data_IF_918727467094
#
_entry.id   IF_918727467094
#
_cell.length_a   1.000
_cell.length_b   1.000
_cell.length_c   1.000
_cell.angle_alpha   90.00
_cell.angle_beta   90.00
_cell.angle_gamma   90.00
#
_symmetry.space_group_name_H-M   'P 1'
#
loop_
_entity.id
_entity.type
_entity.pdbx_description
1 polymer ?
#
# COMPACT_ATOMS: atom_id res chain seq x y z
N UNK A 1 10.83 11.98 0.71
CA UNK A 1 10.95 11.91 -0.63
C UNK A 1 10.50 9.95 -0.78
N UNK A 2 10.17 9.86 -1.30
CA UNK A 2 9.66 8.47 -1.80
C UNK A 2 11.11 7.60 -1.81
N UNK A 3 11.38 6.32 -0.85
CA UNK A 3 12.67 5.73 -1.04
C UNK A 3 12.35 4.37 -1.89
N UNK A 4 10.92 4.40 -2.75
CA UNK A 4 11.61 3.75 -3.75
C UNK A 4 12.14 4.15 -5.41
N UNK A 5 11.06 4.82 -5.77
CA UNK A 5 11.31 6.22 -6.72
C UNK A 5 12.20 7.18 -6.61
N UNK A 6 12.27 8.01 -5.57
CA UNK A 6 13.07 8.53 -5.21
C UNK A 6 12.57 10.03 -5.63
N UNK A 7 11.03 10.15 -6.02
CA UNK A 7 10.42 11.54 -6.69
C UNK A 7 9.37 12.45 -5.15
N UNK A 8 10.21 13.35 -4.90
CA UNK A 8 9.00 14.08 -4.17
C UNK A 8 7.94 13.62 -3.63
N UNK A 9 7.14 12.89 -2.31
CA UNK A 9 5.69 12.66 -2.04
C UNK A 9 5.06 13.98 -1.80
N UNK A 10 3.97 14.33 -2.73
CA UNK A 10 3.36 15.56 -2.75
C UNK A 10 2.69 14.97 -1.47
N UNK A 11 1.28 14.23 -1.96
CA UNK A 11 0.27 13.39 -0.92
C UNK A 11 1.04 12.60 0.08
N UNK A 12 1.16 13.05 1.27
CA UNK A 12 2.12 12.34 2.36
C UNK A 12 0.72 11.42 2.93
N UNK A 13 -0.45 12.17 2.92
CA UNK A 13 -1.74 11.79 3.42
C UNK A 13 -1.77 9.96 2.68
N UNK A 14 -1.64 9.87 1.82
CA UNK A 14 -1.54 8.42 1.02
C UNK A 14 -0.30 7.85 0.89
N UNK A 15 0.37 8.42 1.65
CA UNK A 15 2.02 7.33 1.53
C UNK A 15 1.86 6.60 2.42
N UNK A 16 2.63 5.35 2.57
CA UNK A 16 3.00 4.43 3.05
C UNK A 16 4.63 3.99 3.83
N UNK A 17 4.44 3.49 4.90
CA UNK A 17 5.93 3.69 4.93
C UNK A 17 6.40 2.08 4.48
N UNK A 18 7.94 2.18 4.20
CA UNK A 18 8.75 1.15 2.83
C UNK A 18 8.63 -0.28 3.66
N UNK A 19 8.29 -1.58 3.17
CA UNK A 19 8.29 -2.52 3.91
C UNK A 19 9.01 -2.92 5.05
N UNK A 20 10.31 -2.46 4.86
CA UNK A 20 11.81 -2.80 5.58
C UNK A 20 12.40 -1.66 6.45
N UNK A 21 11.48 -0.24 6.16
CA UNK A 21 12.00 1.02 7.20
C UNK A 21 11.13 1.56 7.28
N UNK A 22 11.10 3.16 8.10
CA UNK A 22 10.62 3.63 8.72
C UNK A 22 10.33 5.09 7.39
N UNK A 23 11.24 4.62 5.90
CA UNK A 23 10.93 5.77 4.98
C UNK A 23 9.67 5.65 4.21
N UNK A 24 9.12 6.53 3.87
CA UNK A 24 8.11 6.88 3.10
C UNK A 24 8.05 6.73 1.67
N UNK A 25 6.78 6.16 1.65
CA UNK A 25 6.67 5.87 -0.23
C UNK A 25 5.60 6.27 -0.88
N UNK A 26 5.39 6.34 -2.35
CA UNK A 26 4.42 6.48 -2.49
C UNK A 26 3.17 5.05 -2.82
N UNK A 27 2.08 5.32 -2.68
CA UNK A 27 1.35 4.25 -2.39
C UNK A 27 0.95 3.23 -3.80
N UNK A 28 1.53 4.26 -5.24
CA UNK A 28 1.51 3.49 -5.99
C UNK A 28 3.10 2.68 -6.75
N UNK A 29 3.87 3.03 -6.15
CA UNK A 29 5.50 2.51 -5.70
C UNK A 29 5.07 1.01 -4.97
N UNK A 30 4.98 1.51 -3.76
CA UNK A 30 4.53 0.09 -2.96
C UNK A 30 3.10 -0.93 -3.63
N UNK A 31 2.27 -0.17 -4.25
CA UNK A 31 1.02 -1.34 -5.08
C UNK A 31 2.05 -1.68 -6.30
N UNK A 32 2.84 -1.00 -7.27
CA UNK A 32 3.60 -1.75 -8.12
C UNK A 32 4.80 -2.80 -7.82
N UNK A 33 4.95 -2.44 -6.86
CA UNK A 33 6.41 -3.59 -5.83
C UNK A 33 5.57 -4.83 -5.62
N UNK A 34 4.31 -4.45 -5.10
CA UNK A 34 3.86 -5.84 -4.66
C UNK A 34 3.37 -6.85 -6.01
N UNK A 35 3.01 -6.12 -7.23
CA UNK A 35 2.37 -6.51 -8.66
C UNK A 35 3.56 -7.24 -9.00
N UNK A 36 4.79 -6.47 -8.90
CA UNK A 36 6.30 -7.67 -9.32
C UNK A 36 6.72 -8.32 -8.62
N UNK A 37 6.35 -8.29 -6.96
CA UNK A 37 6.83 -9.50 -6.03
C UNK A 37 5.48 -10.94 -6.17
N UNK A 38 4.36 -10.67 -6.11
CA UNK A 38 3.39 -11.06 -6.44
C UNK A 38 3.51 -11.89 -7.50
N UNK A 39 3.35 -13.31 -7.77
CA UNK A 39 2.93 -13.90 -9.33
C UNK A 39 1.73 -13.67 -9.08
N UNK A 40 0.60 -12.44 -10.00
CA UNK A 40 -0.60 -12.67 -9.99
C UNK A 40 -1.04 -13.52 -11.03
N UNK A 41 -2.16 -14.59 -11.10
CA UNK A 41 -2.98 -15.31 -12.39
C UNK A 41 -3.85 -14.00 -13.30
N UNK A 42 -4.31 -14.56 -14.30
CA UNK A 42 -4.72 -13.63 -15.16
C UNK A 42 -6.33 -12.77 -14.76
N UNK A 43 -6.71 -13.46 -13.64
CA UNK A 43 -7.98 -12.97 -13.17
C UNK A 43 -7.43 -12.38 -11.78
N UNK A 44 -6.60 -12.31 -11.62
CA UNK A 44 -5.80 -12.10 -10.18
C UNK A 44 -5.21 -10.38 -9.95
N UNK A 45 -5.70 -9.52 -9.44
CA UNK A 45 -5.36 -8.00 -9.19
C UNK A 45 -4.90 -8.01 -7.39
N UNK A 46 -3.91 -6.96 -7.16
CA UNK A 46 -3.60 -6.58 -5.88
C UNK A 46 -4.80 -5.33 -5.19
N UNK A 47 -5.41 -5.15 -4.66
CA UNK A 47 -6.05 -4.49 -3.89
C UNK A 47 -5.84 -3.75 -2.79
N UNK A 48 -5.72 -2.85 -2.18
CA UNK A 48 -5.23 -2.21 -0.64
C UNK A 48 -6.66 -2.29 -0.13
N UNK A 49 -6.65 -2.86 1.06
CA UNK A 49 -7.76 -3.34 1.86
C UNK A 49 -8.11 -2.09 3.11
N UNK A 50 -6.70 -1.46 3.36
CA UNK A 50 -6.83 -0.37 4.51
C UNK A 50 -5.66 -1.06 5.38
N UNK A 51 -5.26 -0.05 6.88
CA UNK A 51 -4.53 -0.16 7.60
C UNK A 51 -2.87 -0.75 7.19
N UNK A 52 -2.44 -0.06 5.96
CA UNK A 52 -1.22 -0.79 5.51
C UNK A 52 -1.08 -2.14 4.93
N UNK A 53 -2.06 -3.04 4.45
CA UNK A 53 -2.41 -4.21 4.01
C UNK A 53 -2.89 -3.99 2.35
N UNK A 54 -2.42 -5.04 1.82
CA UNK A 54 -2.53 -5.50 0.58
C UNK A 54 -3.19 -6.72 0.75
N UNK A 55 -4.21 -7.00 -0.76
CA UNK A 55 -4.94 -7.91 -0.51
C UNK A 55 -4.45 -8.73 -2.15
N UNK A 56 -4.03 -9.96 -2.75
CA UNK A 56 -4.34 -10.47 -3.83
C UNK A 56 -5.87 -10.86 -3.75
N UNK A 57 -6.91 -10.50 -4.94
CA UNK A 57 -8.37 -10.73 -5.04
C UNK A 57 -8.39 -11.19 -6.60
N UNK A 58 -9.12 -12.03 -6.22
CA UNK A 58 -9.25 -13.01 -7.51
C UNK A 58 -10.60 -12.14 -7.86
N UNK A 59 -10.95 -12.00 -9.54
CA UNK A 59 -12.39 -11.66 -9.99
C UNK A 59 -13.05 -13.11 -10.33
N UNK A 60 -13.87 -12.77 -10.33
CA UNK A 60 -15.15 -14.71 -10.50
C UNK A 60 -15.40 -14.38 -11.85
N UNK A 61 -15.57 -12.54 -12.01
CA UNK A 61 -16.58 -12.09 -13.52
C UNK A 61 -16.09 -11.33 -14.34
N UNK A 62 -15.90 -11.12 -15.20
CA UNK A 62 -15.51 -9.97 -16.04
C UNK A 62 -16.17 -8.21 -15.54
N UNK A 63 -17.10 -8.53 -14.75
CA UNK A 63 -18.31 -7.04 -14.40
C UNK A 63 -16.94 -6.68 -12.99
N UNK A 64 -16.40 -7.45 -13.03
CA UNK A 64 -15.45 -6.73 -11.49
C UNK A 64 -16.15 -7.07 -10.42
N UNK A 65 -17.12 -7.23 -10.25
CA UNK A 65 -18.35 -7.25 -9.33
C UNK A 65 -17.83 -8.45 -7.83
N UNK A 66 -17.61 -9.29 -8.39
CA UNK A 66 -17.75 -10.32 -7.36
C UNK A 66 -16.19 -10.83 -7.49
N UNK A 67 -15.61 -10.53 -5.97
CA UNK A 67 -13.87 -10.92 -6.41
C UNK A 67 -13.92 -12.02 -5.00
N UNK A 68 -13.02 -12.64 -4.92
CA UNK A 68 -12.66 -13.30 -3.94
C UNK A 68 -11.34 -12.90 -3.49
N UNK A 69 -11.10 -12.66 -1.85
CA UNK A 69 -9.76 -12.21 -1.20
C UNK A 69 -8.81 -13.87 -0.71
N UNK A 70 -8.01 -14.16 -2.32
CA UNK A 70 -7.27 -15.60 -2.15
C UNK A 70 -5.95 -15.04 -0.88
N UNK A 71 -5.36 -13.94 -0.93
CA UNK A 71 -4.27 -13.43 -0.02
C UNK A 71 -4.14 -12.28 0.39
N UNK A 72 -4.13 -11.71 1.84
CA UNK A 72 -3.67 -10.93 2.47
C UNK A 72 -2.29 -10.50 2.93
N UNK A 73 -1.59 -9.65 1.92
CA UNK A 73 -0.51 -9.04 2.54
C UNK A 73 -0.08 -8.38 3.35
N UNK A 74 0.69 -7.94 4.06
CA UNK A 74 0.76 -7.02 5.07
C UNK A 74 1.97 -6.48 4.52
N UNK A 75 1.62 -5.11 4.49
CA UNK A 75 2.94 -4.27 3.79
C UNK A 75 3.38 -3.38 4.80
N UNK A 76 2.50 -2.83 5.33
CA UNK A 76 3.39 -1.96 7.10
C UNK A 76 2.42 -2.88 8.14
N UNK A 77 3.45 -3.04 9.38
CA UNK A 77 3.35 -3.75 10.73
C UNK A 77 1.51 -2.94 11.29
N UNK A 78 1.00 -3.11 11.83
CA UNK A 78 0.00 -2.38 12.41
C UNK A 78 0.32 -2.30 13.73
N UNK A 79 0.26 -0.37 14.24
CA UNK A 79 0.96 -0.19 15.45
C UNK A 79 2.30 0.64 14.95
N UNK A 80 2.85 0.73 14.17
CA UNK A 80 4.12 1.15 14.04
C UNK A 80 3.88 2.66 13.80
N UNK A 81 4.22 3.68 14.84
CA UNK A 81 4.02 4.84 15.29
C UNK A 81 5.38 5.45 14.25
N UNK A 82 5.04 5.97 12.78
CA UNK A 82 6.38 6.31 12.04
C UNK A 82 6.50 7.93 12.77
N UNK A 83 7.90 8.48 13.04
CA UNK A 83 7.58 9.93 13.20
C UNK A 83 7.48 10.52 12.08
N UNK A 84 7.47 10.37 10.83
CA UNK A 84 6.99 11.34 9.59
C UNK A 84 5.28 11.24 9.66
N UNK A 85 4.83 10.09 10.18
CA UNK A 85 3.11 10.10 10.18
C UNK A 85 2.54 11.16 11.42
N UNK A 86 3.61 11.34 13.02
CA UNK A 86 3.24 12.40 13.64
C UNK A 86 3.15 13.63 13.23
N UNK A 87 4.46 13.79 12.57
CA UNK A 87 4.88 15.01 12.41
C UNK A 87 3.27 15.34 11.33
N UNK A 88 2.84 14.67 10.66
CA UNK A 88 1.95 14.79 10.02
C UNK A 88 0.43 15.34 10.61
N UNK A 89 0.14 14.37 11.48
CA UNK A 89 -1.04 14.77 12.27
C UNK A 89 -0.55 15.91 13.12
N UNK A 90 0.60 16.34 13.40
CA UNK A 90 0.46 17.77 14.35
C UNK A 90 0.24 19.13 13.80
N UNK A 91 0.21 19.09 11.99
CA UNK A 91 0.45 19.82 10.97
C UNK A 91 -0.76 20.02 10.16
N UNK A 92 -1.87 18.84 10.80
CA UNK A 92 -3.18 18.67 9.65
C UNK A 92 -4.48 19.07 11.45
N UNK A 93 -4.25 20.11 12.01
CA UNK A 93 -4.87 20.24 13.72
C UNK A 93 -6.03 19.21 13.50
N UNK A 94 -6.64 18.67 14.31
CA UNK A 94 -7.31 17.84 15.28
C UNK A 94 -7.05 18.39 16.80
#
# INVERSE_FOLDING_TARGET
>A
MCSMCGKQIFDLSSALAGQSGADPVHFDCALARMAETEQLGPNEKIAYIGRGAFAVVEYRDKSMTAFTVKRRVQWEKEGEKYEWRRAMQQRMGL
#
